data_IF_598448455405
#
_entry.id   IF_598448455405
#
_cell.length_a   1.000
_cell.length_b   1.000
_cell.length_c   1.000
_cell.angle_alpha   90.00
_cell.angle_beta   90.00
_cell.angle_gamma   90.00
#
_symmetry.space_group_name_H-M   'P 1'
#
loop_
_entity.id
_entity.type
_entity.pdbx_description
1 polymer ?
#
# COMPACT_ATOMS: atom_id res chain seq x y z
N UNK A 1 -27.37 -3.63 15.96
CA UNK A 1 -27.09 -3.61 14.80
C UNK A 1 -25.78 -3.64 14.07
N UNK A 2 -25.77 -2.18 13.69
CA UNK A 2 -24.50 -1.19 13.90
C UNK A 2 -23.04 -1.86 14.21
N UNK A 3 -23.07 -2.21 15.64
CA UNK A 3 -21.87 -3.09 16.12
C UNK A 3 -21.90 -4.71 15.43
N UNK A 4 -22.67 -5.79 15.04
CA UNK A 4 -22.54 -6.62 14.63
C UNK A 4 -21.62 -6.11 13.25
N UNK A 5 -22.27 -5.31 12.15
CA UNK A 5 -21.66 -4.97 11.07
C UNK A 5 -20.16 -4.37 11.05
N UNK A 6 -19.93 -3.97 11.80
CA UNK A 6 -18.72 -2.87 12.82
C UNK A 6 -18.16 -4.50 12.82
N UNK A 7 -18.24 -5.42 13.32
CA UNK A 7 -17.11 -6.59 13.85
C UNK A 7 -16.68 -7.49 12.11
N UNK A 8 -17.78 -7.35 11.02
CA UNK A 8 -17.37 -7.94 10.16
C UNK A 8 -16.78 -6.67 9.25
N UNK A 9 -16.93 -5.76 9.13
CA UNK A 9 -15.89 -4.17 8.49
C UNK A 9 -14.91 -4.64 9.01
N UNK A 10 -14.41 -5.09 10.55
CA UNK A 10 -12.97 -5.38 10.82
C UNK A 10 -12.65 -6.39 10.20
N UNK A 11 -13.23 -7.19 10.32
CA UNK A 11 -13.15 -8.60 9.79
C UNK A 11 -12.15 -8.69 8.19
N UNK A 12 -12.53 -7.67 7.41
CA UNK A 12 -12.51 -7.60 6.10
C UNK A 12 -11.78 -6.43 5.82
N UNK A 13 -11.47 -5.38 6.46
CA UNK A 13 -11.07 -3.99 6.01
C UNK A 13 -10.68 -3.07 6.66
N UNK A 14 -9.66 -4.12 7.87
CA UNK A 14 -8.70 -3.85 9.02
C UNK A 14 -7.36 -3.40 8.02
N UNK A 15 -6.73 -2.24 8.47
CA UNK A 15 -5.24 -1.96 7.68
C UNK A 15 -5.43 -1.71 6.36
N UNK A 16 -6.82 -1.89 5.50
CA UNK A 16 -6.88 -2.30 4.20
C UNK A 16 -7.12 -0.42 2.88
N UNK A 17 -7.57 0.15 4.49
CA UNK A 17 -8.40 1.70 3.84
C UNK A 17 -6.99 2.28 3.46
N UNK A 18 -5.52 2.05 3.24
CA UNK A 18 -4.45 2.95 3.45
C UNK A 18 -3.77 2.69 2.31
N UNK A 19 -2.96 3.58 1.93
CA UNK A 19 -1.82 3.75 0.69
C UNK A 19 -0.55 4.07 1.05
N UNK A 20 0.34 3.66 0.33
CA UNK A 20 1.38 4.74 0.49
C UNK A 20 1.50 6.08 -0.39
N UNK A 21 1.93 7.18 0.30
CA UNK A 21 1.69 8.25 -0.58
C UNK A 21 2.15 8.73 -1.55
N UNK A 22 3.39 7.24 -2.07
CA UNK A 22 3.50 7.60 -3.35
C UNK A 22 3.15 5.75 -3.69
N UNK A 23 2.15 5.87 -4.71
CA UNK A 23 1.23 4.83 -4.97
C UNK A 23 1.23 4.40 -6.80
N UNK A 24 0.40 3.62 -7.04
CA UNK A 24 -0.04 3.35 -8.54
C UNK A 24 -1.24 4.30 -8.92
N UNK A 25 -2.06 4.99 -8.21
CA UNK A 25 -2.63 6.21 -8.28
C UNK A 25 -1.84 7.66 -8.47
N UNK A 26 -0.46 7.66 -8.12
CA UNK A 26 0.08 8.73 -8.47
C UNK A 26 1.49 8.70 -9.10
N UNK A 27 2.27 7.27 -9.16
CA UNK A 27 3.15 7.61 -9.95
C UNK A 27 3.16 7.74 -11.33
N UNK A 28 1.82 7.98 -11.87
CA UNK A 28 1.65 8.11 -13.36
C UNK A 28 1.56 9.79 -13.90
N UNK A 29 1.19 11.26 -12.38
CA UNK A 29 0.57 11.94 -12.97
C UNK A 29 2.07 13.22 -13.24
N UNK A 30 3.26 12.78 -13.08
CA UNK A 30 4.16 13.23 -13.63
C UNK A 30 4.22 14.79 -13.25
N UNK A 31 4.64 15.27 -12.09
CA UNK A 31 5.95 16.19 -11.85
C UNK A 31 6.31 16.90 -10.44
N UNK A 32 6.77 16.01 -9.60
CA UNK A 32 7.47 15.87 -8.31
C UNK A 32 8.13 14.62 -7.83
N UNK A 33 9.07 14.89 -6.88
CA UNK A 33 10.31 14.31 -6.54
C UNK A 33 9.49 12.54 -5.64
N UNK A 34 9.55 11.96 -5.57
CA UNK A 34 10.84 11.38 -6.72
C UNK A 34 9.86 10.89 -8.11
N UNK A 35 10.90 11.45 -9.31
CA UNK A 35 10.59 11.48 -10.61
C UNK A 35 10.04 9.55 -11.08
N UNK A 36 10.42 8.52 -10.29
CA UNK A 36 10.49 7.31 -10.30
C UNK A 36 10.31 6.88 -8.52
N UNK A 37 9.43 5.86 -8.95
CA UNK A 37 8.72 4.98 -7.24
C UNK A 37 10.34 4.70 -6.86
N UNK A 38 10.49 4.96 -5.70
CA UNK A 38 11.77 4.17 -4.85
C UNK A 38 12.22 2.73 -4.74
N UNK A 39 10.87 1.73 -4.91
CA UNK A 39 11.37 0.49 -5.04
C UNK A 39 11.19 -0.23 -6.54
N UNK A 40 11.31 0.10 -7.24
CA UNK A 40 11.40 -0.04 -9.02
C UNK A 40 12.61 -0.54 -8.95
N UNK A 41 13.06 -1.33 -10.10
CA UNK A 41 14.72 -2.11 -10.29
C UNK A 41 15.08 -0.94 -11.09
N UNK A 42 16.34 -1.01 -10.13
CA UNK A 42 17.52 0.10 -11.19
C UNK A 42 17.35 0.29 -12.90
N UNK A 43 17.36 -0.77 -13.43
CA UNK A 43 17.40 -1.02 -14.74
C UNK A 43 15.97 -0.62 -15.58
N UNK A 44 14.78 -0.27 -14.71
CA UNK A 44 13.73 -0.19 -15.64
C UNK A 44 13.50 1.56 -16.26
N UNK A 45 13.47 1.05 -17.47
CA UNK A 45 13.12 1.94 -17.99
C UNK A 45 11.76 2.30 -18.62
N UNK A 46 10.70 1.62 -18.39
CA UNK A 46 9.53 1.61 -18.91
C UNK A 46 8.79 2.92 -18.42
N UNK A 47 7.91 3.38 -18.76
CA UNK A 47 6.66 3.75 -18.42
C UNK A 47 5.84 3.36 -16.71
N UNK A 48 6.27 4.04 -15.73
CA UNK A 48 5.64 3.98 -14.52
C UNK A 48 4.12 3.86 -14.29
N UNK A 49 3.69 4.18 -15.68
CA UNK A 49 2.02 4.53 -15.33
C UNK A 49 1.82 2.89 -16.42
N UNK A 50 2.35 1.76 -15.42
CA UNK A 50 2.22 0.63 -15.83
C UNK A 50 0.48 0.07 -15.44
N UNK A 51 -0.88 0.09 -16.44
CA UNK A 51 -2.03 -0.45 -16.51
C UNK A 51 -1.85 -1.84 -16.39
N UNK A 52 -1.25 -2.56 -16.98
CA UNK A 52 -0.97 -3.91 -16.67
C UNK A 52 -0.77 -4.69 -15.44
N UNK A 53 -1.18 -5.57 -14.73
CA UNK A 53 -1.27 -6.02 -13.73
C UNK A 53 0.00 -6.95 -13.80
N UNK A 54 -0.05 -8.01 -14.47
CA UNK A 54 0.99 -9.20 -14.74
C UNK A 54 2.30 -8.49 -15.01
N UNK A 55 2.42 -7.20 -15.59
CA UNK A 55 3.87 -6.57 -15.67
C UNK A 55 4.31 -6.03 -14.20
N UNK A 56 3.59 -5.34 -13.63
CA UNK A 56 3.63 -4.51 -12.48
C UNK A 56 3.91 -5.82 -11.33
N UNK A 57 3.34 -6.88 -11.23
CA UNK A 57 3.77 -7.85 -10.12
C UNK A 57 5.32 -8.57 -10.31
N UNK A 58 5.92 -8.36 -11.68
CA UNK A 58 6.85 -8.46 -12.14
C UNK A 58 8.13 -7.44 -11.54
N UNK A 59 7.61 -6.41 -11.23
CA UNK A 59 8.55 -5.07 -10.90
C UNK A 59 8.47 -4.16 -9.83
N UNK A 60 7.11 -4.16 -9.54
CA UNK A 60 6.32 -3.16 -8.26
C UNK A 60 6.38 -4.06 -7.05
N UNK A 61 7.41 -4.23 -6.29
CA UNK A 61 7.80 -4.63 -4.67
C UNK A 61 7.03 -4.23 -3.95
N UNK A 62 6.90 -3.00 -4.18
CA UNK A 62 5.75 -2.24 -3.13
C UNK A 62 4.30 -2.99 -3.12
N UNK A 63 3.52 -2.65 -4.10
CA UNK A 63 2.46 -3.30 -4.38
C UNK A 63 2.59 -4.75 -3.95
N UNK A 64 3.70 -5.67 -5.05
CA UNK A 64 3.29 -7.03 -4.61
C UNK A 64 5.00 -7.43 -4.13
N UNK A 65 5.10 -7.27 -2.98
CA UNK A 65 6.00 -7.80 -1.96
C UNK A 65 6.36 -9.28 -2.32
N UNK A 66 7.27 -9.57 -2.07
CA UNK A 66 8.26 -10.91 -2.15
C UNK A 66 9.03 -11.01 -1.69
N UNK A 67 9.51 -12.15 -0.85
CA UNK A 67 11.03 -12.69 -0.08
C UNK A 67 12.16 -12.10 -0.38
N UNK A 68 13.44 -11.57 0.16
CA UNK A 68 14.41 -10.95 -0.17
C UNK A 68 14.99 -11.85 -0.94
N UNK A 69 15.05 -13.39 -0.60
CA UNK A 69 15.39 -14.41 -0.99
C UNK A 69 15.37 -14.57 -2.87
N UNK A 70 14.15 -13.81 -3.49
CA UNK A 70 13.35 -14.24 -4.55
C UNK A 70 13.42 -12.83 -5.50
N UNK A 71 13.73 -11.67 -4.67
CA UNK A 71 14.60 -10.37 -5.45
C UNK A 71 15.60 -10.59 -5.95
N UNK A 72 14.94 -10.54 -7.68
CA UNK A 72 16.67 -10.17 -8.88
C UNK A 72 17.47 -9.73 -8.37
N UNK A 73 18.55 -9.61 -8.63
CA UNK A 73 19.54 -8.03 -8.45
C UNK A 73 19.14 -6.49 -8.67
N UNK A 74 18.83 -6.38 -9.55
CA UNK A 74 18.20 -5.20 -10.25
C UNK A 74 16.80 -4.73 -9.30
N UNK A 75 16.16 -5.49 -8.55
CA UNK A 75 15.27 -5.49 -7.41
C UNK A 75 15.99 -5.13 -6.11
N UNK A 76 16.61 -5.48 -5.87
CA UNK A 76 17.19 -5.69 -4.68
C UNK A 76 18.01 -4.44 -4.36
N UNK A 77 19.09 -3.73 -5.38
CA UNK A 77 19.59 -2.63 -5.73
C UNK A 77 19.24 -1.61 -4.99
N UNK A 78 17.61 -1.16 -4.92
CA UNK A 78 17.27 -0.09 -4.44
C UNK A 78 16.76 -0.12 -3.08
N UNK A 79 16.84 -1.48 -2.75
CA UNK A 79 16.35 -1.62 -1.54
C UNK A 79 17.56 -1.53 -0.28
N UNK A 80 18.69 -2.12 -0.65
CA UNK A 80 20.16 -2.23 -0.41
C UNK A 80 20.69 -0.92 0.96
N UNK A 81 20.54 0.46 0.40
CA UNK A 81 20.31 1.56 1.52
C UNK A 81 19.20 1.30 2.48
N UNK A 82 18.20 0.91 2.62
CA UNK A 82 17.15 0.92 3.43
C UNK A 82 17.02 -0.33 4.11
N UNK A 83 17.40 -1.70 3.52
CA UNK A 83 17.04 -3.25 3.75
C UNK A 83 17.91 -3.38 5.42
N UNK A 84 17.08 -3.59 6.41
CA UNK A 84 17.18 -4.22 7.32
C UNK A 84 18.26 -3.12 8.31
N UNK A 85 17.72 -1.72 7.82
CA UNK A 85 18.35 -0.20 8.89
C UNK A 85 16.61 0.44 9.72
N UNK A 86 17.59 1.04 10.38
CA UNK A 86 16.60 1.94 11.46
C UNK A 86 15.04 2.28 10.72
N UNK A 87 14.22 2.11 10.81
CA UNK A 87 12.95 1.94 10.09
C UNK A 87 12.46 0.42 9.16
N UNK A 88 13.02 -0.19 8.89
CA UNK A 88 12.87 -1.25 8.18
C UNK A 88 13.61 -2.32 8.25
N UNK A 89 12.37 -3.31 9.25
CA UNK A 89 12.75 -4.25 9.55
C UNK A 89 13.33 -4.15 11.15
N UNK A 90 14.07 -5.67 11.58
CA UNK A 90 14.71 -6.83 10.74
C UNK A 90 14.42 -7.65 10.13
N UNK A 91 14.11 -7.93 8.87
CA UNK A 91 13.06 -8.74 8.43
C UNK A 91 14.01 -9.86 7.83
N UNK A 92 13.43 -11.32 8.26
CA UNK A 92 14.00 -12.50 7.79
C UNK A 92 14.08 -12.79 6.44
N UNK A 93 15.12 -13.58 5.56
CA UNK A 93 15.17 -13.01 4.29
C UNK A 93 14.15 -14.19 3.29
N UNK A 94 13.36 -14.78 4.36
CA UNK A 94 12.58 -15.80 3.47
C UNK A 94 11.07 -14.72 3.67
N UNK A 95 11.17 -14.01 4.47
CA UNK A 95 9.77 -13.48 5.15
C UNK A 95 9.70 -12.40 3.90
N UNK A 96 7.80 -12.53 3.56
CA UNK A 96 7.03 -11.63 2.73
C UNK A 96 6.69 -10.57 3.50
N UNK A 97 7.21 -9.08 3.41
CA UNK A 97 7.09 -8.08 4.20
C UNK A 97 4.80 -7.09 3.46
N UNK A 98 4.57 -6.67 4.18
CA UNK A 98 3.73 -6.23 3.74
C UNK A 98 3.97 -4.91 2.93
N UNK A 99 3.08 -4.40 2.24
CA UNK A 99 3.12 -2.99 1.28
C UNK A 99 3.63 -1.71 2.30
N UNK A 100 2.89 -2.21 3.13
CA UNK A 100 3.12 -0.89 4.15
C UNK A 100 4.46 -0.60 4.68
N UNK A 101 4.51 -1.75 5.28
CA UNK A 101 6.03 -2.18 5.71
C UNK A 101 7.48 -1.63 4.84
N UNK A 102 7.37 -2.25 3.17
CA UNK A 102 7.74 -1.80 2.28
C UNK A 102 8.00 0.07 2.19
N UNK A 103 6.64 0.44 2.27
CA UNK A 103 6.76 1.62 2.15
C UNK A 103 7.10 2.86 3.05
N UNK A 104 7.57 2.13 4.59
CA UNK A 104 7.85 2.68 5.60
C UNK A 104 9.38 2.40 5.52
N UNK A 105 9.82 1.55 4.70
CA UNK A 105 11.55 1.50 4.45
C UNK A 105 12.01 2.96 4.17
N UNK A 106 11.27 3.06 3.06
CA UNK A 106 11.55 4.11 2.63
C UNK A 106 11.38 5.86 3.25
N UNK A 107 10.72 6.31 4.07
CA UNK A 107 10.26 6.77 4.88
C UNK A 107 11.35 8.03 5.11
N UNK A 108 12.52 7.37 5.61
CA UNK A 108 13.39 8.29 6.16
C UNK A 108 14.17 8.45 4.69
N UNK A 109 14.67 8.16 3.49
CA UNK A 109 15.03 8.37 2.52
C UNK A 109 14.73 9.33 1.65
N UNK A 110 13.26 8.99 1.42
CA UNK A 110 11.95 9.68 0.51
C UNK A 110 11.14 10.04 0.66
N UNK A 111 10.54 10.07 2.26
CA UNK A 111 9.61 11.09 3.00
C UNK A 111 8.54 10.26 2.22
N UNK A 112 8.65 9.38 2.18
CA UNK A 112 6.97 7.97 2.12
C UNK A 112 6.33 7.73 3.48
N UNK A 113 5.25 8.05 3.44
CA UNK A 113 4.33 7.94 4.15
C UNK A 113 3.03 7.03 3.88
N UNK A 114 2.35 6.11 5.03
CA UNK A 114 1.38 5.43 4.92
C UNK A 114 0.17 5.84 5.47
N UNK A 115 -0.85 6.69 4.56
CA UNK A 115 -1.68 7.30 4.84
C UNK A 115 -3.05 6.66 4.58
N UNK A 116 -4.16 7.37 5.68
CA UNK A 116 -5.82 6.44 4.79
C UNK A 116 -5.99 7.01 3.73
N UNK A 117 -6.70 6.05 2.80
CA UNK A 117 -7.27 6.68 1.82
C UNK A 117 -8.63 8.06 2.16
N UNK A 118 -9.33 6.95 3.00
CA UNK A 118 -10.39 7.61 3.11
C UNK A 118 -10.73 8.14 4.76
N UNK A 119 -11.34 9.40 5.47
CA UNK A 119 -11.60 9.34 6.70
C UNK A 119 -12.51 8.05 7.63
N UNK A 120 -13.04 7.60 7.16
CA UNK A 120 -13.66 5.98 7.28
C UNK A 120 -12.65 4.82 7.21
N UNK A 121 -12.17 4.45 8.40
CA UNK A 121 -11.34 3.23 8.84
C UNK A 121 -11.98 2.15 9.43
N UNK A 122 -11.26 1.23 9.56
CA UNK A 122 -12.10 -0.33 9.82
C UNK A 122 -11.06 -1.36 10.83
N UNK A 123 -10.31 -0.14 11.39
CA UNK A 123 -9.18 -0.66 12.42
C UNK A 123 -9.27 -0.88 13.63
N UNK A 124 -10.62 -0.05 14.18
CA UNK A 124 -11.02 -0.94 15.65
C UNK A 124 -12.84 -0.95 15.12
N UNK A 125 -13.40 -1.36 16.14
CA UNK A 125 -14.59 -1.40 16.42
C UNK A 125 -15.43 0.49 16.51
N UNK A 126 -14.85 0.91 17.27
CA UNK A 126 -15.37 1.93 17.03
C UNK A 126 -15.67 3.15 16.12
N UNK A 127 -14.04 2.85 14.94
CA UNK A 127 -14.29 3.54 14.17
C UNK A 127 -14.98 2.47 12.45
N UNK A 128 -15.38 1.49 12.91
CA UNK A 128 -15.95 0.94 12.03
C UNK A 128 -16.98 1.11 12.10
N UNK A 129 -18.07 1.18 13.37
CA UNK A 129 -19.09 1.25 13.51
C UNK A 129 -19.61 3.36 13.51
N UNK A 130 -18.46 3.86 13.49
CA UNK A 130 -19.18 5.46 13.06
C UNK A 130 -18.48 5.66 11.52
N UNK A 131 -17.99 4.60 10.61
CA UNK A 131 -17.67 4.76 9.38
C UNK A 131 -19.12 4.08 8.71
N UNK A 132 -19.63 2.82 9.41
CA UNK A 132 -20.83 2.60 8.80
C UNK A 132 -22.25 3.29 9.15
N UNK A 133 -21.87 3.98 10.32
CA UNK A 133 -22.92 5.33 10.64
C UNK A 133 -22.80 5.96 9.19
N UNK A 134 -22.00 6.82 9.19
CA UNK A 134 -21.32 7.97 8.17
C UNK A 134 -21.91 7.18 6.47
N UNK A 135 -21.59 5.64 5.85
CA UNK A 135 -22.07 5.20 5.12
C UNK A 135 -23.59 5.47 5.01
N UNK A 136 -24.36 4.76 6.36
CA UNK A 136 -25.91 5.09 6.33
C UNK A 136 -26.03 6.66 6.05
N UNK A 137 -25.62 7.65 6.56
CA UNK A 137 -25.92 8.85 5.69
C UNK A 137 -25.55 8.93 4.61
N UNK A 138 -25.26 8.81 3.76
CA UNK A 138 -24.64 8.91 2.57
C UNK A 138 -23.51 9.77 2.30
N UNK A 139 -22.77 9.81 3.86
CA UNK A 139 -21.32 10.90 3.60
C UNK A 139 -20.07 10.13 3.37
N UNK A 140 -19.47 10.25 2.85
CA UNK A 140 -17.98 9.71 2.25
C UNK A 140 -18.58 8.46 1.16
N UNK A 141 -19.60 8.18 1.13
CA UNK A 141 -20.11 7.03 0.90
C UNK A 141 -19.07 6.24 -0.46
N UNK A 142 -19.00 6.73 -1.29
CA UNK A 142 -18.76 6.80 -2.69
C UNK A 142 -16.66 6.90 -2.97
N UNK A 143 -16.12 7.51 -1.83
CA UNK A 143 -14.63 6.95 -1.58
C UNK A 143 -14.38 5.88 -0.99
N UNK A 144 -15.41 5.56 0.15
CA UNK A 144 -14.87 4.48 1.20
C UNK A 144 -15.14 3.26 0.47
N UNK A 145 -16.45 3.40 -0.79
CA UNK A 145 -16.47 2.34 -1.60
C UNK A 145 -15.67 1.94 -2.31
N UNK A 146 -15.13 2.85 -3.35
CA UNK A 146 -14.14 2.94 -4.16
C UNK A 146 -12.86 2.06 -3.12
N UNK A 147 -11.85 3.01 -2.42
CA UNK A 147 -11.16 2.68 -1.69
C UNK A 147 -11.20 0.95 -0.72
N UNK A 148 -12.49 0.70 -0.67
CA UNK A 148 -12.87 -0.78 -0.39
C UNK A 148 -12.83 -1.83 -1.79
N UNK A 149 -13.50 -1.17 -2.57
CA UNK A 149 -13.17 -2.08 -3.93
C UNK A 149 -11.55 -2.54 -4.40
N UNK A 150 -10.74 -1.52 -4.30
CA UNK A 150 -9.41 -1.63 -4.43
C UNK A 150 -8.77 -2.48 -3.33
N UNK A 151 -9.18 -2.69 -2.45
CA UNK A 151 -8.10 -2.95 -1.02
C UNK A 151 -7.92 -4.47 -1.22
N UNK A 152 -6.48 -4.65 -1.35
CA UNK A 152 -5.71 -5.75 -1.78
C UNK A 152 -5.59 -7.07 -0.59
N UNK A 153 -5.83 -6.21 0.42
CA UNK A 153 -5.49 -6.95 2.30
C UNK A 153 -5.24 -6.23 3.35
N UNK A 154 -4.83 -6.37 4.55
CA UNK A 154 -4.37 -6.06 5.50
C UNK A 154 -2.70 -5.91 5.68
N UNK A 155 -2.89 -4.22 5.46
CA UNK A 155 -1.06 -3.44 5.08
C UNK A 155 -0.63 -3.55 3.95
N UNK A 156 -1.80 -4.02 2.78
CA UNK A 156 -1.46 -4.04 1.30
C UNK A 156 -1.99 -2.96 0.61
N UNK A 157 -0.88 -2.60 -0.18
CA UNK A 157 -1.36 -1.63 -0.93
C UNK A 157 -2.62 -1.39 -2.11
N UNK A 158 -3.64 -0.86 -2.09
CA UNK A 158 -4.99 -1.43 -3.13
C UNK A 158 -4.18 -0.78 -4.71
N UNK A 159 -5.05 -1.38 -5.35
CA UNK A 159 -4.57 -1.59 -7.05
C UNK A 159 -6.07 -1.81 -7.53
N UNK A 160 -5.87 -1.47 -9.10
CA UNK A 160 -7.11 -1.60 -9.36
C UNK A 160 -7.25 -2.91 -9.82
N UNK A 161 -7.99 -3.73 -9.58
CA UNK A 161 -8.06 -5.49 -9.92
C UNK A 161 -9.04 -5.31 -11.87
#
# INVERSE_FOLDING_TARGET
>A
MLFLFGLMALALWKGANYTCSVSPYNYGLGTGTPNNPPWFPSDYTGDFNVYDVPTLQLIDVMTFPIPWNNMSRAQRDPFLPVWNQTGCGPFANDYTPTSKEICLCFAAQNGTSWDTQTPQRYDNIFYAVAGLFELTTMEGWTATCLATIDAAGEDMQPYQQ
#
